data_IF_306921963080
#
_entry.id   IF_306921963080
#
_cell.length_a   1.000
_cell.length_b   1.000
_cell.length_c   1.000
_cell.angle_alpha   90.00
_cell.angle_beta   90.00
_cell.angle_gamma   90.00
#
_symmetry.space_group_name_H-M   'P 1'
#
loop_
_entity.id
_entity.type
_entity.pdbx_description
1 polymer ?
#
# COMPACT_ATOMS: atom_id res chain seq x y z
N UNK A 1 15.50 -14.76 -0.16
CA UNK A 1 14.11 -15.41 0.72
C UNK A 1 13.27 -14.90 -0.40
N UNK A 2 12.30 -15.79 -0.30
CA UNK A 2 11.26 -15.36 -1.59
C UNK A 2 10.01 -14.17 -0.82
N UNK A 3 10.06 -13.37 -1.36
CA UNK A 3 9.02 -12.21 -0.84
C UNK A 3 7.92 -12.70 -1.62
N UNK A 4 6.70 -12.73 -1.26
CA UNK A 4 5.35 -12.15 -1.97
C UNK A 4 4.98 -10.84 -2.09
N UNK A 5 5.12 -10.51 -3.08
CA UNK A 5 4.44 -9.40 -3.81
C UNK A 5 3.44 -9.01 -3.95
N UNK A 6 2.68 -8.18 -3.64
CA UNK A 6 0.78 -8.10 -3.40
C UNK A 6 0.90 -7.03 -4.66
N UNK A 7 -0.11 -7.15 -5.19
CA UNK A 7 -1.35 -5.98 -6.71
C UNK A 7 -2.13 -5.59 -5.86
N UNK A 8 -2.50 -4.75 -5.13
CA UNK A 8 -3.42 -4.25 -4.50
C UNK A 8 -4.24 -3.54 -4.96
N UNK A 9 -5.69 -4.10 -5.90
CA UNK A 9 -6.89 -3.05 -6.47
C UNK A 9 -7.89 -3.01 -5.38
N UNK A 10 -8.28 -1.37 -5.92
CA UNK A 10 -9.55 -1.09 -4.60
C UNK A 10 -8.82 -0.65 -3.39
N UNK A 11 -7.72 -0.69 -3.27
CA UNK A 11 -6.78 -0.48 -2.29
C UNK A 11 -7.73 0.80 -0.79
N UNK A 12 -8.66 1.50 -1.70
CA UNK A 12 -9.49 2.58 -0.77
C UNK A 12 -8.24 3.22 -0.03
N UNK A 13 -8.26 3.39 1.55
CA UNK A 13 -7.25 4.25 2.39
C UNK A 13 -6.22 3.81 2.41
N UNK A 14 -5.99 2.46 2.34
CA UNK A 14 -4.64 1.34 2.21
C UNK A 14 -4.66 0.15 3.83
N UNK A 15 -5.40 0.39 4.39
CA UNK A 15 -5.50 -0.38 5.95
C UNK A 15 -5.14 -1.97 6.06
N UNK A 16 -5.74 -2.48 4.68
CA UNK A 16 -5.35 -3.87 4.54
C UNK A 16 -3.89 -4.29 3.97
N UNK A 17 -3.67 -3.17 2.77
CA UNK A 17 -2.06 -3.73 2.44
C UNK A 17 -1.05 -2.59 3.52
N UNK A 18 -0.99 -1.58 4.29
CA UNK A 18 -0.87 -1.59 5.60
C UNK A 18 -0.38 -2.74 6.39
N UNK A 19 -1.43 -3.22 6.60
CA UNK A 19 -1.33 -4.39 7.85
C UNK A 19 -0.78 -5.47 7.10
N UNK A 20 -0.76 -5.40 5.69
CA UNK A 20 0.13 -6.67 5.35
C UNK A 20 1.72 -6.33 5.24
N UNK A 21 2.27 -5.13 4.78
CA UNK A 21 3.34 -5.29 5.03
C UNK A 21 4.04 -4.97 6.48
N UNK A 22 2.98 -4.69 7.87
CA UNK A 22 3.73 -4.97 9.02
C UNK A 22 3.70 -6.42 8.98
N UNK A 23 3.57 -7.35 8.01
CA UNK A 23 3.59 -8.78 8.83
C UNK A 23 4.80 -8.88 7.84
N UNK A 24 5.38 -8.40 7.13
CA UNK A 24 6.75 -8.63 6.06
C UNK A 24 6.03 -8.91 4.69
N UNK A 25 4.32 -8.93 3.96
CA UNK A 25 4.86 -9.00 2.88
C UNK A 25 4.51 -7.62 2.64
N UNK A 26 5.43 -7.18 0.73
CA UNK A 26 5.30 -6.31 -0.26
C UNK A 26 4.49 -5.95 -1.11
N UNK A 27 3.76 -4.72 -0.63
CA UNK A 27 2.60 -4.65 -1.68
C UNK A 27 3.88 -3.62 -2.91
N UNK A 28 3.52 -4.35 -4.36
CA UNK A 28 3.83 -3.81 -5.59
C UNK A 28 3.29 -2.56 -6.50
N UNK A 29 2.26 -2.93 -6.00
CA UNK A 29 1.41 -1.95 -6.40
C UNK A 29 0.29 -1.57 -6.07
N UNK A 30 -0.44 -0.36 -6.59
CA UNK A 30 -1.13 -0.01 -5.87
C UNK A 30 -2.40 0.61 -6.50
N UNK A 31 -3.90 0.17 -6.61
CA UNK A 31 -4.42 1.19 -7.76
C UNK A 31 -5.96 1.55 -6.30
N UNK A 32 -6.12 2.93 -6.82
CA UNK A 32 -6.78 3.37 -6.35
C UNK A 32 -7.58 4.48 -6.90
N UNK A 33 -8.76 5.07 -7.57
CA UNK A 33 -9.21 6.01 -8.07
C UNK A 33 -9.89 6.88 -7.34
N UNK A 34 -10.06 7.01 -6.16
CA UNK A 34 -10.71 7.88 -5.21
C UNK A 34 -9.18 8.80 -4.58
N UNK A 35 -9.53 9.92 -5.09
CA UNK A 35 -8.61 10.83 -5.21
C UNK A 35 -7.92 10.70 -3.44
N UNK A 36 -9.33 10.97 -2.46
CA UNK A 36 -9.47 11.26 -1.33
C UNK A 36 -9.03 10.22 -0.68
N UNK A 37 -9.17 9.06 -0.73
CA UNK A 37 -8.88 7.71 -0.33
C UNK A 37 -7.08 7.78 -0.65
N UNK A 38 -7.05 7.43 -2.15
CA UNK A 38 -5.35 7.93 -2.18
C UNK A 38 -4.75 8.56 -1.50
N UNK A 39 -5.21 9.79 -1.13
CA UNK A 39 -4.33 11.00 -0.88
C UNK A 39 -3.93 10.45 1.02
N UNK A 40 -5.01 9.61 1.42
CA UNK A 40 -5.23 8.85 3.18
C UNK A 40 -4.32 7.73 3.42
N UNK A 41 -3.93 6.89 2.24
CA UNK A 41 -3.79 6.04 2.29
C UNK A 41 -1.65 6.52 1.99
N UNK A 42 -1.80 7.76 0.76
CA UNK A 42 0.00 8.15 1.06
C UNK A 42 0.03 8.74 2.16
N UNK A 43 -0.47 9.74 2.84
CA UNK A 43 -0.06 10.04 4.03
C UNK A 43 -0.27 8.81 5.05
N UNK A 44 -0.39 7.69 5.24
CA UNK A 44 -0.75 6.74 6.31
C UNK A 44 0.71 6.00 6.03
N UNK A 45 0.67 5.73 5.07
CA UNK A 45 2.60 5.03 4.65
C UNK A 45 3.54 6.22 4.92
N UNK A 46 3.51 7.53 4.77
CA UNK A 46 4.70 8.18 5.16
C UNK A 46 4.72 7.95 6.52
N UNK A 47 3.45 8.14 7.37
CA UNK A 47 3.86 8.57 8.71
C UNK A 47 4.30 7.29 9.36
N UNK A 48 3.73 5.79 8.46
CA UNK A 48 4.71 4.53 9.18
C UNK A 48 5.76 4.49 8.49
N UNK A 49 6.62 5.51 7.98
CA UNK A 49 7.93 5.10 7.15
C UNK A 49 8.35 4.25 6.15
N UNK A 50 6.79 3.50 5.59
CA UNK A 50 6.65 2.60 4.75
C UNK A 50 6.76 3.26 3.15
N UNK A 51 7.95 2.49 2.45
CA UNK A 51 8.34 2.68 1.25
C UNK A 51 6.87 2.86 0.12
N UNK A 52 7.23 3.31 -0.90
CA UNK A 52 6.16 3.04 -2.15
C UNK A 52 6.14 2.47 -2.60
N UNK A 53 4.96 1.61 -3.49
CA UNK A 53 4.94 0.53 -4.04
C UNK A 53 5.74 1.01 -5.17
N UNK A 54 6.33 -0.14 -6.53
CA UNK A 54 7.05 -0.03 -6.90
C UNK A 54 6.33 0.09 -8.60
N UNK A 55 5.05 0.43 -8.56
CA UNK A 55 4.10 0.65 -9.80
C UNK A 55 2.95 0.84 -8.93
N UNK A 56 2.27 2.06 -9.73
CA UNK A 56 0.67 2.86 -9.51
C UNK A 56 0.94 3.39 -9.56
#
# INVERSE_FOLDING_TARGET
MKTIGIYSFFSGAGFLDLGFETEGLTIDFVNEYNKSFLEVYKFARKNMELKEPKYG
#
